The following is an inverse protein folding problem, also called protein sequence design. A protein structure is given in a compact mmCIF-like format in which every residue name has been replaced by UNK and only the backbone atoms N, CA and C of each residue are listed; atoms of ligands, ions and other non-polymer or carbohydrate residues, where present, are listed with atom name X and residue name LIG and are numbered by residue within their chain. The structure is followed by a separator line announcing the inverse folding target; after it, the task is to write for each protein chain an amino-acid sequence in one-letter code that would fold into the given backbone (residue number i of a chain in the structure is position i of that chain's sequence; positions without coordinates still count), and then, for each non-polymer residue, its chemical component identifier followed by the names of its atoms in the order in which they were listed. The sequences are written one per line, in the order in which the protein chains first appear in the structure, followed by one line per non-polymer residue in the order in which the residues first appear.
data_IF_063988005602
#
_entry.id   IF_063988005602
#
_cell.length_a   1.000
_cell.length_b   1.000
_cell.length_c   1.000
_cell.angle_alpha   90.00
_cell.angle_beta   90.00
_cell.angle_gamma   90.00
#
_symmetry.space_group_name_H-M   'P 1'
#
loop_
_entity.id
_entity.type
_entity.pdbx_description
1 polymer ?
#
# COMPACT_ATOMS: atom_id res chain seq x y z
N UNK A 1 -56.10 -22.61 21.25
CA UNK A 1 -54.94 -21.50 21.99
C UNK A 1 -54.58 -22.58 22.54
N UNK A 2 -53.50 -23.73 22.42
CA UNK A 2 -52.07 -23.19 22.40
C UNK A 2 -51.17 -23.35 23.22
N UNK A 3 -51.41 -24.73 23.68
CA UNK A 3 -49.76 -25.33 24.29
C UNK A 3 -48.90 -24.56 24.73
N UNK A 4 -48.82 -24.07 25.89
CA UNK A 4 -47.39 -23.31 26.65
C UNK A 4 -46.21 -24.32 26.95
N UNK A 5 -44.90 -24.31 26.79
CA UNK A 5 -43.83 -24.93 27.27
C UNK A 5 -44.60 -25.10 28.70
N UNK A 6 -44.00 -26.52 29.84
CA UNK A 6 -44.32 -26.76 31.30
C UNK A 6 -43.06 -27.04 31.74
N UNK A 7 -41.97 -26.73 30.93
CA UNK A 7 -40.74 -27.29 31.42
C UNK A 7 -39.79 -25.55 32.55
N UNK A 8 -38.66 -25.63 32.60
CA UNK A 8 -38.38 -24.52 33.41
C UNK A 8 -37.64 -23.68 32.97
N UNK A 9 -37.81 -22.02 33.00
CA UNK A 9 -37.31 -21.02 32.46
C UNK A 9 -35.58 -21.25 32.38
N UNK A 10 -35.44 -21.81 33.06
CA UNK A 10 -33.53 -22.13 32.91
C UNK A 10 -33.64 -22.95 31.56
N UNK A 11 -34.04 -24.48 31.34
CA UNK A 11 -34.35 -24.96 30.15
C UNK A 11 -33.78 -24.51 29.01
N UNK A 12 -35.39 -23.10 29.16
CA UNK A 12 -35.23 -22.55 28.13
C UNK A 12 -34.49 -21.57 27.39
N UNK A 13 -33.98 -20.86 28.16
CA UNK A 13 -32.46 -20.23 28.52
C UNK A 13 -31.33 -20.86 27.63
N UNK A 14 -31.41 -21.83 28.17
CA UNK A 14 -29.97 -22.66 28.27
C UNK A 14 -30.40 -23.08 26.81
N UNK A 15 -31.18 -23.58 25.72
CA UNK A 15 -31.33 -23.36 25.09
C UNK A 15 -31.49 -22.32 23.96
N UNK A 16 -31.73 -20.87 23.92
CA UNK A 16 -31.89 -20.48 23.25
C UNK A 16 -30.20 -19.49 23.79
N UNK A 17 -29.46 -19.92 24.35
CA UNK A 17 -27.89 -19.61 24.37
C UNK A 17 -26.99 -20.70 23.85
N UNK A 18 -27.53 -21.51 23.83
CA UNK A 18 -26.81 -22.75 22.46
C UNK A 18 -27.27 -21.82 21.38
N UNK A 19 -28.45 -22.03 20.78
CA UNK A 19 -29.01 -21.71 19.47
C UNK A 19 -27.99 -20.16 19.22
N UNK A 20 -28.12 -19.13 20.04
CA UNK A 20 -27.44 -17.86 19.80
C UNK A 20 -25.71 -18.37 19.95
N UNK A 21 -25.08 -19.16 20.73
CA UNK A 21 -23.39 -19.25 19.92
C UNK A 21 -23.60 -20.40 19.09
N UNK A 22 -24.51 -20.57 18.24
CA UNK A 22 -24.31 -21.50 17.20
C UNK A 22 -24.63 -20.39 15.65
N UNK A 23 -25.60 -19.64 16.28
CA UNK A 23 -25.69 -18.46 15.06
C UNK A 23 -24.47 -17.61 15.24
N UNK A 24 -23.90 -17.20 16.43
CA UNK A 24 -22.51 -16.79 16.10
C UNK A 24 -21.65 -17.16 15.49
N UNK A 25 -21.50 -18.84 15.79
CA UNK A 25 -20.28 -19.46 15.24
C UNK A 25 -20.97 -19.54 13.83
N UNK A 26 -21.54 -20.02 13.05
CA UNK A 26 -22.10 -20.07 11.95
C UNK A 26 -22.19 -18.63 10.95
N UNK A 27 -22.62 -17.71 11.56
CA UNK A 27 -22.22 -15.93 11.35
C UNK A 27 -21.13 -15.29 10.99
N UNK A 28 -19.72 -16.12 11.87
CA UNK A 28 -18.89 -15.85 11.94
C UNK A 28 -18.13 -17.08 10.77
N UNK A 29 -18.10 -18.38 10.24
CA UNK A 29 -17.87 -18.65 9.26
C UNK A 29 -18.45 -18.29 7.77
N UNK A 30 -19.60 -17.48 7.95
CA UNK A 30 -20.13 -17.19 6.96
C UNK A 30 -19.90 -15.45 6.41
N UNK A 31 -18.87 -14.96 6.97
CA UNK A 31 -18.40 -13.69 6.71
C UNK A 31 -17.45 -13.64 5.82
N UNK A 32 -17.49 -12.92 4.81
CA UNK A 32 -16.50 -13.14 3.67
C UNK A 32 -14.81 -12.35 4.46
N UNK A 33 -14.08 -13.49 4.16
CA UNK A 33 -12.76 -12.97 4.55
C UNK A 33 -12.26 -11.12 4.23
N UNK A 34 -12.18 -10.50 5.13
CA UNK A 34 -12.49 -9.09 5.04
C UNK A 34 -10.83 -8.52 4.61
N UNK A 35 -9.77 -8.34 3.76
CA UNK A 35 -8.52 -8.36 3.46
C UNK A 35 -8.78 -6.54 3.12
N UNK A 36 -8.15 -6.04 4.56
CA UNK A 36 -8.00 -4.17 4.20
C UNK A 36 -7.25 -4.12 2.71
N UNK A 37 -8.06 -3.22 1.91
CA UNK A 37 -6.81 -2.78 0.87
C UNK A 37 -5.74 -2.47 1.43
N UNK A 38 -5.63 -1.27 2.36
CA UNK A 38 -4.62 -1.22 3.01
C UNK A 38 -2.90 -2.16 2.66
N UNK A 39 -3.54 -3.10 3.29
CA UNK A 39 -2.63 -4.33 3.56
C UNK A 39 -2.35 -5.15 2.54
N UNK A 40 -3.00 -5.19 1.48
CA UNK A 40 -2.67 -5.80 0.10
C UNK A 40 -2.19 -5.02 -0.68
N UNK A 41 -2.07 -3.56 -0.95
CA UNK A 41 -1.50 -2.68 -1.36
C UNK A 41 -0.03 -2.40 -1.00
N UNK A 42 -0.26 -2.70 0.23
CA UNK A 42 1.24 -2.98 1.38
C UNK A 42 2.16 -3.92 0.76
N UNK A 43 1.90 -5.35 0.63
CA UNK A 43 2.05 -6.50 0.54
C UNK A 43 2.26 -6.80 -1.23
N UNK A 44 1.85 -5.63 -1.72
CA UNK A 44 1.86 -5.78 -3.73
C UNK A 44 3.17 -5.04 -3.70
N UNK A 45 3.36 -4.05 -3.01
CA UNK A 45 4.45 -3.15 -2.86
C UNK A 45 5.94 -3.47 -2.66
N UNK A 46 5.83 -4.53 -1.38
CA UNK A 46 6.75 -4.77 -0.72
C UNK A 46 7.42 -5.74 -1.44
N UNK A 47 9.10 -5.99 -1.40
CA UNK A 47 9.67 -7.74 -2.40
C UNK A 47 9.59 -8.36 -1.32
N UNK A 48 9.33 -9.31 -2.46
CA UNK A 48 8.92 -10.48 -2.39
C UNK A 48 9.78 -11.08 -1.26
N UNK A 49 11.45 -11.15 -0.96
CA UNK A 49 12.20 -11.26 0.26
C UNK A 49 11.77 -10.84 1.35
N UNK A 50 10.79 -9.74 1.52
CA UNK A 50 10.49 -9.26 2.78
C UNK A 50 9.31 -9.38 3.20
N UNK A 51 8.44 -9.96 2.68
CA UNK A 51 7.03 -10.60 3.27
C UNK A 51 7.27 -11.70 4.07
N UNK A 52 6.05 -11.60 5.03
CA UNK A 52 6.19 -12.63 6.21
C UNK A 52 4.90 -13.83 5.37
N UNK A 53 4.90 -14.89 6.38
CA UNK A 53 4.26 -15.80 5.55
C UNK A 53 3.22 -15.73 6.01
N UNK A 54 2.88 -15.18 6.71
CA UNK A 54 1.02 -14.63 6.70
C UNK A 54 0.68 -13.79 5.34
N UNK A 55 1.67 -12.87 5.25
CA UNK A 55 1.39 -12.17 4.12
C UNK A 55 1.67 -12.57 2.80
N UNK A 56 2.06 -13.74 2.70
CA UNK A 56 2.07 -14.55 1.69
C UNK A 56 1.10 -15.14 1.69
N UNK A 57 0.41 -16.24 2.78
CA UNK A 57 -0.45 -17.09 2.68
C UNK A 57 -1.94 -15.74 1.68
N UNK A 58 -1.86 -14.65 2.60
CA UNK A 58 -3.02 -13.68 2.20
C UNK A 58 -2.80 -12.86 0.66
N UNK A 59 -1.44 -12.87 0.38
CA UNK A 59 -1.51 -12.97 -1.18
C UNK A 59 -1.84 -14.45 -2.29
N UNK A 60 -1.85 -15.06 -1.85
CA UNK A 60 -2.25 -16.59 -2.51
C UNK A 60 -3.81 -16.82 -2.16
N UNK A 61 -4.51 -16.63 -1.36
CA UNK A 61 -5.78 -16.15 -1.34
C UNK A 61 -6.17 -15.00 -1.94
N UNK A 62 -6.19 -13.77 -2.40
CA UNK A 62 -5.88 -12.96 -3.19
C UNK A 62 -6.28 -13.00 -4.49
N UNK A 63 -4.82 -14.31 -4.45
CA UNK A 63 -4.60 -14.55 -6.31
C UNK A 63 -5.97 -15.58 -6.62
N UNK A 64 -6.32 -16.35 -5.42
CA UNK A 64 -7.46 -17.46 -5.62
C UNK A 64 -8.39 -16.99 -6.20
N UNK A 65 -9.48 -15.98 -5.23
CA UNK A 65 -10.08 -14.70 -5.52
C UNK A 65 -10.30 -14.04 -6.93
N UNK A 66 -8.94 -13.48 -6.85
CA UNK A 66 -8.54 -12.43 -8.11
C UNK A 66 -7.89 -12.84 -8.93
N UNK A 67 -7.83 -13.33 -10.30
CA UNK A 67 -6.96 -13.91 -10.52
C UNK A 67 -6.01 -13.32 -11.67
N UNK A 68 -6.44 -12.07 -11.94
CA UNK A 68 -6.14 -10.78 -12.48
C UNK A 68 -5.45 -9.84 -11.99
N UNK A 69 -5.20 -10.47 -10.35
CA UNK A 69 -3.98 -9.91 -9.47
C UNK A 69 -2.45 -10.31 -9.87
N UNK A 70 -2.49 -11.66 -10.22
CA UNK A 70 -1.05 -11.91 -10.15
C UNK A 70 -0.37 -11.49 -11.27
N UNK A 71 -0.59 -11.24 -12.58
CA UNK A 71 -0.21 -10.58 -13.27
C UNK A 71 0.64 -8.82 -13.01
N UNK A 72 -0.74 -8.48 -12.52
CA UNK A 72 -0.55 -7.09 -12.17
C UNK A 72 1.48 -7.01 -10.84
N UNK A 73 0.69 -7.96 -9.51
CA UNK A 73 1.38 -8.20 -8.83
C UNK A 73 3.21 -8.63 -8.97
N UNK A 74 3.22 -9.53 -10.06
CA UNK A 74 4.43 -9.30 -10.97
C UNK A 74 4.95 -8.18 -11.24
N UNK A 75 4.39 -7.67 -11.97
CA UNK A 75 4.68 -6.85 -13.10
C UNK A 75 5.08 -5.77 -12.10
N UNK A 76 4.81 -5.36 -11.08
CA UNK A 76 5.07 -4.49 -9.78
C UNK A 76 6.36 -4.92 -9.33
N UNK A 77 6.74 -6.13 -8.98
CA UNK A 77 7.63 -6.79 -8.66
C UNK A 77 8.85 -7.04 -9.12
N UNK A 78 8.84 -6.91 -10.49
CA UNK A 78 10.37 -6.61 -11.51
C UNK A 78 10.48 -5.55 -11.62
N UNK A 79 9.26 -4.59 -11.49
CA UNK A 79 9.88 -3.15 -11.38
C UNK A 79 10.64 -2.57 -10.22
N UNK A 80 9.65 -3.41 -8.52
CA UNK A 80 10.96 -3.23 -7.46
C UNK A 80 11.72 -3.83 -7.62
N UNK A 81 12.43 -4.90 -7.82
CA UNK A 81 13.71 -5.77 -8.25
C UNK A 81 14.43 -5.15 -8.63
N UNK A 82 14.09 -4.29 -10.29
CA UNK A 82 14.62 -3.30 -11.02
C UNK A 82 15.73 -2.07 -9.77
N UNK A 83 14.46 -1.73 -9.09
CA UNK A 83 14.70 -0.22 -8.86
C UNK A 83 15.71 -0.85 -7.28
N UNK A 84 15.53 -1.73 -6.18
CA UNK A 84 16.10 -2.56 -5.64
C UNK A 84 18.10 -2.77 -5.92
N UNK A 85 18.07 -3.31 -6.86
CA UNK A 85 19.42 -3.74 -7.65
C UNK A 85 20.25 -2.91 -8.34
N UNK A 86 19.62 -1.46 -8.57
CA UNK A 86 19.81 -0.23 -9.22
C UNK A 86 20.20 -0.75 -10.75
N UNK A 87 19.41 -1.95 -11.14
CA UNK A 87 19.26 -2.27 -12.71
C UNK A 87 19.04 -1.69 -13.56
N UNK A 88 19.57 -0.48 -14.01
CA UNK A 88 18.87 0.53 -14.92
C UNK A 88 18.64 -0.44 -16.82
N UNK A 89 19.34 -1.13 -16.59
CA UNK A 89 18.89 -2.25 -17.89
C UNK A 89 17.67 -3.30 -17.83
N UNK A 90 17.01 -4.11 -16.66
CA UNK A 90 16.31 -4.80 -16.29
C UNK A 90 14.87 -3.46 -16.28
N UNK A 91 15.02 -2.22 -15.59
CA UNK A 91 14.03 -1.13 -15.70
C UNK A 91 13.62 -1.21 -17.05
N UNK A 92 14.59 -0.83 -18.39
CA UNK A 92 14.49 -0.61 -19.55
C UNK A 92 13.23 -1.56 -20.26
N UNK A 93 13.57 -3.10 -19.97
CA UNK A 93 13.18 -4.03 -20.28
C UNK A 93 11.89 -4.33 -19.82
N UNK A 94 11.26 -3.95 -18.01
CA UNK A 94 10.32 -3.87 -17.89
C UNK A 94 9.00 -2.17 -18.70
N UNK A 95 9.89 -1.68 -19.21
CA UNK A 95 9.38 -0.21 -19.64
C UNK A 95 9.12 -0.96 -20.58
N UNK A 96 9.96 -1.16 -21.35
CA UNK A 96 9.73 -1.62 -22.94
C UNK A 96 8.32 -2.41 -22.61
N UNK A 97 8.13 -3.76 -22.20
CA UNK A 97 7.02 -4.55 -21.59
C UNK A 97 6.01 -3.59 -21.59
N UNK A 98 5.80 -2.54 -20.83
CA UNK A 98 4.37 -1.76 -20.07
C UNK A 98 4.19 -1.35 -21.06
N UNK A 99 5.48 -0.57 -21.66
CA UNK A 99 4.44 0.32 -23.34
C UNK A 99 4.07 -0.37 -24.45
N UNK A 100 4.46 -1.08 -24.89
CA UNK A 100 4.11 -2.54 -25.48
C UNK A 100 2.55 -2.24 -26.07
N UNK A 101 1.53 -2.53 -24.45
CA UNK A 101 0.24 -2.80 -25.31
C UNK A 101 -0.91 -1.48 -24.34
N UNK A 102 -1.20 -0.69 -24.85
CA UNK A 102 -2.46 -0.13 -23.61
C UNK A 102 -3.15 -0.74 -22.57
N UNK A 103 -3.34 -1.43 -22.74
CA UNK A 103 -4.48 -2.59 -22.16
C UNK A 103 -3.02 -2.84 -20.83
N UNK A 104 -2.00 -2.40 -20.75
CA UNK A 104 -0.76 -3.15 -19.63
C UNK A 104 -1.86 -1.91 -18.20
N UNK A 105 -1.67 -2.57 -17.29
CA UNK A 105 -2.27 -1.87 -16.17
C UNK A 105 -1.10 -1.06 -15.54
N UNK A 106 0.24 -0.58 -15.92
CA UNK A 106 0.70 0.58 -15.42
C UNK A 106 1.34 1.34 -17.19
N UNK A 107 0.25 0.73 -18.01
CA UNK A 107 1.06 1.85 -19.42
C UNK A 107 0.93 3.21 -19.03
N UNK A 108 0.01 3.65 -18.64
CA UNK A 108 0.18 5.26 -18.22
C UNK A 108 1.36 6.08 -17.08
N UNK A 109 1.49 5.04 -16.52
CA UNK A 109 2.81 5.01 -15.45
C UNK A 109 3.89 5.39 -16.14
N UNK A 110 4.31 4.05 -16.91
CA UNK A 110 5.21 3.91 -18.11
C UNK A 110 5.13 5.16 -18.89
N UNK A 111 4.68 5.34 -19.92
CA UNK A 111 4.49 6.64 -20.16
C UNK A 111 5.15 7.91 -19.43
N UNK A 112 4.60 8.03 -18.62
CA UNK A 112 5.22 9.12 -17.47
C UNK A 112 6.14 9.30 -16.78
N UNK A 113 7.02 7.83 -16.72
CA UNK A 113 8.14 7.29 -16.54
C UNK A 113 8.81 7.60 -17.71
N UNK A 114 8.78 7.44 -19.09
CA UNK A 114 9.39 7.49 -20.25
C UNK A 114 9.37 9.47 -20.53
N UNK A 115 8.39 10.09 -20.17
CA UNK A 115 9.05 11.40 -20.21
C UNK A 115 10.02 12.07 -19.82
N UNK A 116 10.46 11.24 -18.41
CA UNK A 116 11.16 11.61 -17.07
C UNK A 116 12.64 10.93 -17.48
N UNK A 117 12.61 10.06 -18.36
CA UNK A 117 13.54 8.64 -18.76
C UNK A 117 15.19 9.24 -18.35
N UNK A 118 15.53 10.27 -18.47
CA UNK A 118 17.06 11.34 -18.21
C UNK A 118 16.85 10.94 -16.79
N UNK A 119 15.99 11.74 -16.00
CA UNK A 119 16.14 11.82 -14.83
C UNK A 119 15.77 10.67 -13.91
N UNK A 120 15.26 9.60 -14.08
CA UNK A 120 15.17 8.18 -13.53
C UNK A 120 16.40 7.34 -14.25
N UNK A 121 17.18 7.53 -15.44
CA UNK A 121 18.84 7.25 -15.77
C UNK A 121 19.56 7.57 -14.65
N UNK A 122 19.27 8.67 -14.01
CA UNK A 122 20.84 9.66 -13.44
C UNK A 122 20.03 9.01 -11.88
N UNK A 123 18.72 8.90 -11.26
CA UNK A 123 18.38 8.19 -10.01
C UNK A 123 18.84 6.74 -10.26
N UNK A 124 19.14 5.77 -11.34
CA UNK A 124 19.40 4.50 -11.08
C UNK A 124 21.39 4.57 -11.25
N UNK A 125 22.01 5.70 -11.42
CA UNK A 125 23.37 5.56 -11.47
C UNK A 125 24.27 6.62 -10.47
N UNK A 126 23.49 7.40 -9.99
CA UNK A 126 24.21 8.41 -8.99
C UNK A 126 23.24 7.80 -7.19
N UNK A 127 24.40 7.66 -6.47
CA UNK A 127 23.83 7.75 -4.92
C UNK A 127 23.23 9.04 -4.49
N UNK A 128 22.66 10.33 -5.24
CA UNK A 128 22.37 11.40 -4.79
C UNK A 128 20.62 10.99 -4.75
N UNK A 129 20.17 11.38 -3.69
CA UNK A 129 18.74 11.41 -3.63
C UNK A 129 18.30 13.10 -3.49
N UNK A 130 17.01 13.16 -3.95
CA UNK A 130 16.74 14.65 -3.71
C UNK A 130 15.54 14.82 -2.55
N UNK A 131 15.73 13.52 -1.78
CA UNK A 131 15.41 13.67 -0.33
C UNK A 131 15.86 14.88 0.92
N UNK A 132 17.14 14.83 0.85
CA UNK A 132 18.01 16.19 1.27
C UNK A 132 17.34 17.67 0.90
N UNK A 133 17.03 17.39 0.07
CA UNK A 133 16.83 18.66 -0.90
C UNK A 133 15.04 18.86 -0.37
N UNK A 134 14.65 17.98 -0.81
CA UNK A 134 12.71 17.87 -0.39
C UNK A 134 12.97 18.00 1.02
N UNK A 135 13.39 17.82 2.22
CA UNK A 135 13.33 17.76 3.20
C UNK A 135 13.73 19.28 3.75
N UNK A 136 14.91 20.01 3.17
CA UNK A 136 14.87 21.44 3.59
C UNK A 136 13.63 22.20 3.10
N UNK A 137 13.11 21.63 1.30
CA UNK A 137 12.18 22.79 0.83
C UNK A 137 10.53 22.41 2.07
N UNK A 138 10.04 21.06 2.63
CA UNK A 138 9.03 20.89 3.49
C UNK A 138 9.45 21.89 4.35
N UNK A 139 10.63 22.27 5.04
CA UNK A 139 11.10 22.52 6.07
C UNK A 139 10.93 24.16 5.92
N UNK A 140 11.28 24.28 4.77
CA UNK A 140 11.13 26.05 4.38
C UNK A 140 9.35 26.58 4.56
N UNK A 141 8.75 25.16 3.54
CA UNK A 141 7.44 25.49 3.70
C UNK A 141 6.56 25.50 4.80
N UNK A 142 7.35 24.52 5.97
CA UNK A 142 6.53 24.12 7.22
C UNK A 142 6.93 25.63 7.98
N UNK A 143 8.35 26.11 7.99
CA UNK A 143 8.03 27.79 8.63
C UNK A 143 7.78 28.49 8.12
N UNK A 144 6.87 28.84 6.98
CA UNK A 144 6.65 30.05 5.83
C UNK A 144 4.87 29.86 6.20
N UNK A 145 3.92 28.57 6.67
CA UNK A 145 2.87 28.55 6.80
C UNK A 145 3.10 28.44 8.35
N UNK A 146 3.97 28.51 8.99
CA UNK A 146 3.53 28.59 10.18
C UNK A 146 3.57 30.30 10.69
N UNK A 147 4.17 31.06 9.92
CA UNK A 147 4.18 32.44 9.84
C UNK A 147 2.99 33.31 8.69
N UNK A 148 1.55 32.21 8.53
CA UNK A 148 0.89 32.56 7.58
C UNK A 148 1.23 32.97 6.32
N UNK A 149 1.89 32.69 5.54
CA UNK A 149 3.17 33.51 4.73
C UNK A 149 3.61 34.45 4.53
N UNK A 150 3.86 35.29 5.55
CA UNK A 150 4.33 36.77 6.22
C UNK A 150 5.82 36.84 5.97
N UNK A 151 6.38 35.24 5.86
CA UNK A 151 8.05 35.61 6.19
C UNK A 151 8.49 35.87 5.06
N UNK A 152 8.67 37.44 4.90
CA UNK A 152 10.47 37.84 3.50
C UNK A 152 11.50 36.72 3.62
N UNK A 153 12.39 36.71 2.92
CA UNK A 153 13.38 35.94 2.77
C UNK A 153 14.16 36.11 4.33
N UNK A 154 14.46 37.48 4.43
CA UNK A 154 15.40 37.74 5.80
C UNK A 154 14.66 37.50 7.04
N UNK A 155 14.02 37.26 7.63
CA UNK A 155 13.02 36.61 8.42
C UNK A 155 13.21 34.86 8.07
N UNK A 156 12.69 34.65 7.17
CA UNK A 156 12.65 32.70 7.15
C UNK A 156 14.57 32.38 7.03
N UNK A 157 15.24 33.01 6.72
CA UNK A 157 16.63 33.24 7.12
C UNK A 157 16.64 33.14 8.20
N UNK A 158 16.93 33.90 9.00
CA UNK A 158 17.28 34.27 10.66
C UNK A 158 16.33 33.23 11.42
N UNK A 159 15.51 32.50 11.02
CA UNK A 159 14.50 31.06 11.75
C UNK A 159 15.05 30.02 11.49
N UNK A 160 15.75 29.31 10.01
CA UNK A 160 15.99 28.19 9.39
C UNK A 160 17.38 28.61 9.87
N UNK A 161 18.38 29.42 10.30
CA UNK A 161 19.52 29.36 10.76
C UNK A 161 19.52 29.73 12.44
N UNK A 162 18.50 30.36 13.25
CA UNK A 162 18.61 30.29 14.79
C UNK A 162 18.09 28.33 15.50
N UNK A 163 17.05 28.06 13.97
CA UNK A 163 16.86 26.50 14.69
C UNK A 163 18.30 25.33 14.57
N UNK A 164 19.41 25.67 14.11
CA UNK A 164 20.50 25.45 13.96
C UNK A 164 21.31 25.26 15.03
N UNK A 165 21.38 24.87 16.06
CA UNK A 165 21.60 24.83 17.10
C UNK A 165 21.27 23.36 17.83
#
# INVERSE_FOLDING_TARGET
SEQGYTGTYSGVRIAVESIRKERKLQKSLEQPYRISRQKISSCIWKLKSNLSGEEIQLLEQCFKYYPSLKPFYETVQHFRKACDEWDYPRFLTWLKEQLSSKNNSLYRYALRIQSDLKAIKHAFLTPFSNGVVEGHVHRLKLIKRMMFGRAKLDLLEKRVLYHWK
#
